data_IF_578080800786
#
_entry.id   IF_578080800786
#
_cell.length_a   1.000
_cell.length_b   1.000
_cell.length_c   1.000
_cell.angle_alpha   90.00
_cell.angle_beta   90.00
_cell.angle_gamma   90.00
#
_symmetry.space_group_name_H-M   'P 1'
#
loop_
_entity.id
_entity.type
_entity.pdbx_description
1 polymer ?
#
# COMPACT_ATOMS: atom_id res chain seq x y z
N UNK A 1 12.85 -29.00 -29.72
CA UNK A 1 12.32 -28.11 -29.77
C UNK A 1 11.11 -28.13 -28.72
N UNK A 2 10.56 -26.83 -27.57
CA UNK A 2 9.91 -26.94 -26.79
C UNK A 2 8.58 -26.83 -27.65
N UNK A 3 7.19 -28.01 -27.08
CA UNK A 3 6.29 -28.19 -27.64
C UNK A 3 5.55 -26.67 -27.31
N UNK A 4 4.85 -25.67 -27.35
CA UNK A 4 4.06 -24.86 -26.85
C UNK A 4 2.95 -25.70 -26.48
N UNK A 5 2.59 -25.87 -25.22
CA UNK A 5 1.22 -26.54 -24.85
C UNK A 5 0.38 -25.81 -25.13
N UNK A 6 -0.30 -26.29 -25.82
CA UNK A 6 -1.64 -25.37 -26.17
C UNK A 6 -2.75 -24.95 -24.88
N UNK A 7 -3.05 -23.95 -24.71
CA UNK A 7 -3.79 -23.36 -23.66
C UNK A 7 -5.02 -23.73 -23.51
N UNK A 8 -5.53 -24.62 -22.85
CA UNK A 8 -7.01 -24.41 -23.24
C UNK A 8 -8.32 -23.21 -23.37
N UNK A 9 -9.21 -23.12 -23.90
CA UNK A 9 -9.72 -21.93 -24.57
C UNK A 9 -10.27 -21.61 -23.26
N UNK A 10 -10.96 -22.17 -22.41
CA UNK A 10 -11.34 -21.86 -21.35
C UNK A 10 -10.63 -21.19 -20.71
N UNK A 11 -9.27 -21.18 -20.09
CA UNK A 11 -7.75 -20.87 -19.37
C UNK A 11 -7.65 -19.34 -20.67
N UNK A 12 -7.58 -19.88 -21.68
CA UNK A 12 -6.97 -18.50 -22.64
C UNK A 12 -7.89 -17.32 -22.63
N UNK A 13 -9.54 -17.75 -22.47
CA UNK A 13 -10.99 -16.51 -22.34
C UNK A 13 -10.38 -16.30 -20.92
N UNK A 14 -9.80 -16.34 -19.99
CA UNK A 14 -9.40 -16.24 -18.57
C UNK A 14 -8.78 -14.63 -18.66
N UNK A 15 -7.27 -15.79 -18.95
CA UNK A 15 -6.00 -14.88 -19.17
C UNK A 15 -6.17 -13.51 -20.43
N UNK A 16 -6.59 -13.84 -21.18
CA UNK A 16 -6.78 -12.73 -22.22
C UNK A 16 -8.09 -12.13 -22.62
N UNK A 17 -8.86 -11.98 -21.72
CA UNK A 17 -9.63 -11.63 -21.28
C UNK A 17 -10.22 -10.18 -21.63
N UNK A 18 -9.21 -9.39 -21.32
CA UNK A 18 -9.04 -7.73 -21.44
C UNK A 18 -9.10 -7.29 -22.96
N UNK A 19 -7.95 -8.25 -23.68
CA UNK A 19 -7.84 -8.64 -24.96
C UNK A 19 -9.22 -8.52 -25.75
N UNK A 20 -10.36 -9.63 -25.46
CA UNK A 20 -11.29 -9.82 -26.38
C UNK A 20 -12.48 -9.13 -26.56
N UNK A 21 -12.72 -8.61 -27.72
CA UNK A 21 -14.03 -7.50 -28.14
C UNK A 21 -14.90 -8.33 -27.81
N UNK A 22 -16.42 -7.76 -26.30
CA UNK A 22 -17.28 -8.04 -25.62
C UNK A 22 -17.03 -8.04 -24.12
N UNK A 23 -15.93 -8.39 -23.97
CA UNK A 23 -16.07 -9.24 -22.52
C UNK A 23 -15.45 -7.96 -21.57
N UNK A 24 -16.14 -7.06 -21.36
CA UNK A 24 -15.81 -6.04 -20.42
C UNK A 24 -15.99 -6.02 -18.86
N UNK A 25 -14.77 -6.86 -18.65
CA UNK A 25 -14.84 -7.04 -17.00
C UNK A 25 -15.26 -5.75 -16.31
N UNK A 26 -16.88 -5.65 -15.81
CA UNK A 26 -17.04 -4.12 -15.48
C UNK A 26 -16.39 -4.13 -13.64
N UNK A 27 -16.68 -5.00 -13.28
CA UNK A 27 -15.26 -4.82 -12.40
C UNK A 27 -14.08 -4.66 -12.85
N UNK A 28 -13.80 -3.31 -12.22
CA UNK A 28 -12.31 -2.49 -12.13
C UNK A 28 -11.75 -3.72 -10.91
N UNK A 29 -11.26 -5.07 -11.23
CA UNK A 29 -10.29 -5.36 -10.52
C UNK A 29 -9.48 -4.67 -10.15
N UNK A 30 -9.20 -4.10 -9.24
CA UNK A 30 -7.94 -3.07 -8.88
C UNK A 30 -6.90 -3.91 -9.57
N UNK A 31 -6.13 -3.50 -10.31
CA UNK A 31 -4.91 -4.55 -10.49
C UNK A 31 -4.02 -4.30 -9.20
N UNK A 32 -4.37 -5.88 -8.62
CA UNK A 32 -3.30 -6.09 -7.67
C UNK A 32 -2.09 -6.52 -8.50
N UNK A 33 -1.38 -5.16 -8.69
CA UNK A 33 -0.39 -5.67 -9.31
C UNK A 33 0.55 -6.67 -8.34
N UNK A 34 0.43 -7.82 -8.82
CA UNK A 34 1.24 -8.69 -8.72
C UNK A 34 2.90 -8.91 -9.41
N UNK A 35 3.34 -7.25 -8.95
CA UNK A 35 4.76 -7.15 -9.66
C UNK A 35 5.63 -7.58 -9.01
N UNK A 36 6.01 -8.81 -9.71
CA UNK A 36 6.96 -9.67 -9.13
C UNK A 36 8.26 -8.54 -10.09
N UNK A 37 8.63 -7.78 -10.87
CA UNK A 37 9.76 -7.54 -11.45
C UNK A 37 10.57 -7.09 -10.56
N UNK A 38 10.56 -6.72 -8.95
CA UNK A 38 11.52 -7.01 -8.36
C UNK A 38 11.85 -8.14 -7.98
N UNK A 39 11.35 -9.21 -7.75
CA UNK A 39 11.24 -10.59 -7.14
C UNK A 39 12.45 -11.08 -8.74
N UNK A 40 11.98 -11.36 -9.90
CA UNK A 40 12.91 -11.29 -11.29
C UNK A 40 13.80 -11.15 -10.88
N UNK A 41 14.19 -10.01 -10.64
CA UNK A 41 15.25 -8.86 -11.30
C UNK A 41 16.28 -9.24 -10.21
N UNK A 42 15.83 -9.78 -8.88
CA UNK A 42 16.82 -10.28 -7.60
C UNK A 42 17.36 -11.11 -8.36
N UNK A 43 16.12 -12.35 -8.66
CA UNK A 43 16.74 -14.05 -9.07
C UNK A 43 17.58 -13.87 -9.95
N UNK A 44 17.73 -12.83 -11.04
CA UNK A 44 18.14 -12.59 -11.79
C UNK A 44 19.81 -12.35 -11.66
N UNK A 45 19.78 -11.34 -11.14
CA UNK A 45 21.02 -10.47 -10.79
C UNK A 45 22.02 -11.63 -9.41
N UNK A 46 20.78 -12.45 -9.29
CA UNK A 46 21.99 -13.64 -8.00
C UNK A 46 22.34 -14.84 -8.55
N UNK A 47 21.62 -15.33 -9.97
CA UNK A 47 22.09 -16.37 -10.68
C UNK A 47 23.49 -15.45 -11.58
N UNK A 48 23.33 -14.65 -12.12
CA UNK A 48 24.54 -13.83 -12.74
C UNK A 48 25.68 -13.40 -11.61
N UNK A 49 25.41 -12.79 -10.54
CA UNK A 49 26.35 -12.51 -9.34
C UNK A 49 26.92 -13.95 -8.85
N UNK A 50 26.33 -15.26 -8.82
CA UNK A 50 27.03 -16.61 -8.48
C UNK A 50 27.96 -16.70 -9.64
N UNK A 51 27.80 -17.00 -10.96
CA UNK A 51 28.38 -16.97 -11.70
C UNK A 51 29.14 -16.48 -11.93
N UNK A 52 29.63 -14.99 -11.67
CA UNK A 52 30.47 -14.36 -11.58
C UNK A 52 31.48 -14.15 -10.34
N UNK A 53 31.35 -14.70 -8.82
CA UNK A 53 31.97 -14.74 -8.23
C UNK A 53 32.54 -16.16 -7.93
N UNK A 54 31.72 -17.28 -8.31
CA UNK A 54 32.37 -18.75 -7.95
C UNK A 54 32.61 -19.68 -9.80
N UNK A 55 31.96 -18.70 -10.68
CA UNK A 55 31.99 -19.45 -12.03
C UNK A 55 30.64 -20.15 -12.32
N UNK A 56 30.75 -20.47 -13.23
CA UNK A 56 29.51 -21.69 -13.53
C UNK A 56 29.22 -22.75 -13.33
N UNK A 57 30.18 -23.56 -12.96
CA UNK A 57 30.43 -24.60 -12.76
C UNK A 57 29.67 -24.83 -11.01
N UNK A 58 29.78 -23.79 -10.30
CA UNK A 58 29.65 -23.56 -9.15
C UNK A 58 27.96 -23.37 -9.15
N UNK A 59 27.76 -22.44 -9.63
CA UNK A 59 26.46 -21.98 -10.19
C UNK A 59 25.56 -23.32 -10.71
N UNK A 60 25.91 -24.27 -11.51
CA UNK A 60 25.39 -25.41 -11.81
C UNK A 60 25.00 -26.70 -11.21
N UNK A 61 26.25 -26.53 -9.94
CA UNK A 61 25.85 -27.77 -9.48
C UNK A 61 25.41 -27.23 -7.98
N UNK A 62 25.80 -26.05 -7.60
CA UNK A 62 25.16 -25.91 -5.99
C UNK A 62 24.12 -24.68 -5.98
N UNK A 63 23.78 -24.02 -7.56
CA UNK A 63 22.67 -23.13 -7.47
C UNK A 63 23.55 -21.60 -7.07
N UNK A 64 22.12 -20.83 -7.20
CA UNK A 64 22.61 -19.01 -6.86
C UNK A 64 22.47 -19.08 -4.95
N UNK A 65 22.68 -19.65 -4.53
CA UNK A 65 22.24 -19.81 -2.79
C UNK A 65 23.57 -19.80 -2.38
N UNK A 66 24.53 -19.79 -3.27
CA UNK A 66 26.06 -19.19 -2.69
C UNK A 66 26.29 -17.57 -2.30
N UNK A 67 25.50 -17.04 -3.15
CA UNK A 67 25.29 -15.41 -2.88
C UNK A 67 24.43 -15.09 -2.01
N UNK A 68 23.30 -15.62 -2.01
CA UNK A 68 22.16 -14.96 -1.17
C UNK A 68 21.42 -16.20 -0.98
N UNK A 69 20.94 -17.20 0.16
CA UNK A 69 20.36 -17.73 0.47
C UNK A 69 18.88 -17.61 0.47
N UNK A 70 18.35 -18.52 -0.26
CA UNK A 70 16.74 -18.59 -0.71
C UNK A 70 15.88 -17.39 0.65
N UNK A 71 16.24 -18.07 1.70
CA UNK A 71 15.52 -17.29 2.78
C UNK A 71 15.51 -16.01 2.86
N UNK A 72 16.67 -15.40 2.85
CA UNK A 72 17.48 -13.80 3.00
C UNK A 72 16.49 -13.18 1.28
N UNK A 73 16.84 -14.01 0.37
CA UNK A 73 16.01 -13.14 -1.04
C UNK A 73 14.39 -13.18 -0.42
N UNK A 74 13.28 -13.88 -0.49
CA UNK A 74 12.35 -13.73 0.19
C UNK A 74 12.13 -13.00 1.16
N UNK A 75 12.71 -12.74 1.91
CA UNK A 75 12.91 -11.66 2.81
C UNK A 75 13.11 -10.22 2.82
N UNK A 76 14.27 -9.90 1.67
CA UNK A 76 14.26 -8.69 0.71
C UNK A 76 13.00 -8.48 -0.28
N UNK A 77 12.69 -9.32 -0.75
CA UNK A 77 11.54 -8.55 -1.53
C UNK A 77 10.01 -8.43 -0.60
N UNK A 78 10.10 -9.43 0.26
CA UNK A 78 8.88 -8.94 1.02
C UNK A 78 9.33 -7.58 1.99
N UNK A 79 10.40 -6.97 2.31
CA UNK A 79 10.50 -5.96 3.06
C UNK A 79 10.98 -4.59 1.74
N UNK A 80 11.22 -5.19 0.42
CA UNK A 80 10.86 -4.53 -0.34
C UNK A 80 9.52 -3.89 -0.75
N UNK A 81 8.38 -4.54 -0.84
CA UNK A 81 7.24 -4.98 -1.15
C UNK A 81 6.42 -3.72 0.18
N UNK A 82 6.71 -4.00 1.47
CA UNK A 82 7.04 -3.34 2.61
C UNK A 82 7.23 -1.90 2.52
N UNK A 83 8.55 -1.63 1.43
CA UNK A 83 9.19 -0.58 1.61
C UNK A 83 9.75 0.01 2.85
N UNK A 84 10.41 -1.16 3.44
CA UNK A 84 11.26 -0.94 4.94
C UNK A 84 12.81 -0.83 4.63
N UNK A 85 12.81 -1.35 3.29
CA UNK A 85 14.65 -1.34 2.79
C UNK A 85 14.87 -0.06 2.26
N UNK A 86 15.55 1.16 2.70
CA UNK A 86 16.17 2.37 1.62
C UNK A 86 17.36 2.42 1.76
N UNK A 87 18.09 1.87 2.60
CA UNK A 87 19.76 1.74 2.80
C UNK A 87 20.30 0.60 2.91
N UNK A 88 21.64 0.27 2.90
CA UNK A 88 22.55 -1.02 2.91
C UNK A 88 22.22 -1.69 4.47
N UNK A 89 21.86 -0.46 5.45
CA UNK A 89 22.02 -0.56 6.82
C UNK A 89 20.49 -1.15 7.00
N UNK A 90 19.57 -0.59 6.38
CA UNK A 90 18.08 -1.23 6.47
C UNK A 90 18.23 -2.65 6.30
N UNK A 91 18.84 -2.80 5.01
CA UNK A 91 19.06 -4.18 4.36
C UNK A 91 19.57 -5.25 5.12
N UNK A 92 20.84 -4.71 6.30
CA UNK A 92 21.18 -5.42 7.23
C UNK A 92 20.49 -6.01 8.30
N UNK A 93 19.84 -4.86 8.60
CA UNK A 93 19.26 -4.40 10.04
C UNK A 93 17.97 -5.66 9.96
N UNK A 94 17.00 -5.97 8.53
CA UNK A 94 15.95 -6.71 8.49
C UNK A 94 16.43 -8.00 7.97
N UNK A 95 17.30 -8.26 7.23
CA UNK A 95 17.74 -9.77 6.91
C UNK A 95 18.67 -10.02 7.85
N UNK A 96 19.76 -9.57 8.55
CA UNK A 96 21.20 -9.68 9.10
C UNK A 96 21.92 -10.82 7.88
N UNK A 97 21.64 -10.63 6.89
CA UNK A 97 22.74 -11.08 5.81
C UNK A 97 24.10 -10.52 5.79
N UNK A 98 25.47 -10.84 6.05
CA UNK A 98 26.83 -10.61 6.06
C UNK A 98 27.22 -9.69 4.84
N UNK A 99 26.89 -10.22 3.60
CA UNK A 99 27.11 -9.28 2.22
C UNK A 99 26.36 -8.09 2.28
N UNK A 100 25.26 -7.81 2.68
CA UNK A 100 24.50 -6.62 2.34
C UNK A 100 25.50 -5.77 2.61
N UNK A 101 26.15 -4.67 3.41
CA UNK A 101 27.78 -4.41 2.84
C UNK A 101 28.06 -4.00 1.36
N UNK A 102 28.33 -5.21 0.87
CA UNK A 102 29.06 -5.69 -0.24
C UNK A 102 28.06 -5.03 -1.58
N UNK A 103 27.33 -5.64 -0.75
CA UNK A 103 25.90 -6.06 -2.60
C UNK A 103 24.92 -5.15 -2.35
N UNK A 104 24.50 -4.47 -1.07
CA UNK A 104 23.63 -3.85 -0.55
C UNK A 104 23.15 -2.77 -1.86
N UNK A 105 24.12 -1.70 -2.38
CA UNK A 105 23.92 -0.72 -3.13
C UNK A 105 23.18 -1.46 -4.55
N UNK A 106 24.10 -2.63 -5.02
CA UNK A 106 23.13 -3.11 -6.38
C UNK A 106 22.14 -3.71 -5.97
N UNK A 107 21.60 -4.23 -4.75
CA UNK A 107 20.59 -4.50 -4.41
C UNK A 107 19.26 -3.42 -4.40
N UNK A 108 19.97 -2.58 -3.74
CA UNK A 108 18.53 -1.41 -3.86
C UNK A 108 18.47 -0.50 -4.97
N UNK A 109 19.64 -0.78 -6.12
CA UNK A 109 19.07 -0.10 -7.16
C UNK A 109 18.49 -0.76 -8.15
N UNK A 110 18.13 -2.40 -7.68
CA UNK A 110 17.49 -2.96 -8.84
C UNK A 110 16.19 -2.72 -8.07
N UNK A 111 15.46 -2.99 -6.53
CA UNK A 111 14.52 -2.56 -5.96
C UNK A 111 14.17 -1.13 -6.33
N UNK A 112 14.80 -0.27 -6.36
CA UNK A 112 14.32 1.24 -6.93
C UNK A 112 13.60 1.18 -8.23
N UNK A 113 14.66 0.36 -9.29
CA UNK A 113 14.43 1.13 -10.56
C UNK A 113 13.22 -0.02 -11.05
N UNK A 114 12.75 -1.50 -10.08
CA UNK A 114 11.59 -2.07 -9.75
C UNK A 114 10.43 -1.92 -9.13
N UNK A 115 10.74 -0.82 -8.31
CA UNK A 115 9.63 -0.21 -7.54
C UNK A 115 7.79 -0.82 -8.11
N UNK A 116 6.95 -0.79 -7.54
CA UNK A 116 5.80 -0.65 -7.90
C UNK A 116 5.37 0.19 -8.06
N UNK A 117 4.93 0.83 -9.07
CA UNK A 117 3.85 2.45 -8.89
C UNK A 117 2.99 2.18 -7.42
N UNK A 118 3.36 3.52 -6.69
CA UNK A 118 2.08 4.05 -5.73
C UNK A 118 1.09 3.60 -5.80
N UNK A 119 0.35 2.71 -5.59
CA UNK A 119 -0.90 3.12 -5.52
C UNK A 119 -1.38 4.12 -4.71
N UNK A 120 -2.31 5.33 -5.27
CA UNK A 120 -2.43 5.96 -4.46
C UNK A 120 -4.14 5.74 -4.09
N UNK A 121 -4.38 4.90 -2.80
CA UNK A 121 -5.45 4.22 -2.98
C UNK A 121 -6.60 5.51 -2.89
N UNK A 122 -6.46 6.77 -2.25
CA UNK A 122 -7.60 7.33 -2.18
C UNK A 122 -7.14 9.18 -2.36
N UNK A 123 -7.72 9.47 -3.66
CA UNK A 123 -8.08 10.91 -3.78
C UNK A 123 -9.03 11.12 -3.25
N UNK A 124 -9.45 11.48 -1.86
CA UNK A 124 -10.39 12.19 -1.39
C UNK A 124 -10.84 13.54 -2.11
N UNK A 125 -11.67 13.52 -3.02
CA UNK A 125 -12.24 14.16 -4.01
C UNK A 125 -13.51 15.16 -2.74
N UNK A 126 -13.29 15.63 -1.93
CA UNK A 126 -14.54 16.66 -0.95
C UNK A 126 -15.71 16.99 -2.03
N UNK A 127 -16.42 16.44 -1.67
CA UNK A 127 -17.84 16.37 -2.79
C UNK A 127 -18.30 17.79 -2.30
N UNK A 128 -17.90 19.07 -3.22
CA UNK A 128 -18.05 20.39 -2.60
C UNK A 128 -19.67 20.42 -3.07
N UNK A 129 -20.27 20.56 -1.34
CA UNK A 129 -21.26 21.22 -0.81
C UNK A 129 -22.24 22.31 -1.92
N UNK A 130 -22.36 22.63 -2.98
CA UNK A 130 -23.47 23.39 -3.74
C UNK A 130 -24.69 24.23 -2.86
N UNK A 131 -24.02 25.36 -2.10
CA UNK A 131 -24.76 26.14 -0.85
C UNK A 131 -25.48 26.94 -2.46
N UNK A 132 -26.18 26.74 -2.85
CA UNK A 132 -27.06 27.85 -3.72
C UNK A 132 -27.60 29.17 -2.45
N UNK A 133 -26.95 30.32 -3.33
CA UNK A 133 -27.58 31.33 -2.38
C UNK A 133 -29.16 32.03 -2.58
N UNK A 134 -28.96 32.53 -1.30
CA UNK A 134 -29.65 33.72 -1.42
C UNK A 134 -29.87 34.65 -0.60
N UNK A 135 -29.92 35.97 -0.33
CA UNK A 135 -29.23 37.07 0.41
C UNK A 135 -30.74 37.65 1.42
N UNK A 136 -30.15 38.61 2.48
CA UNK A 136 -30.81 39.42 3.10
C UNK A 136 -29.94 40.55 3.84
N UNK A 137 -29.52 41.40 3.64
CA UNK A 137 -28.91 42.31 4.74
C UNK A 137 -30.74 43.48 5.01
N UNK A 138 -30.63 44.42 5.94
CA UNK A 138 -29.18 45.09 6.55
C UNK A 138 -29.39 45.41 8.56
N UNK A 139 -29.12 45.75 9.42
CA UNK A 139 -29.19 47.12 9.86
C UNK A 139 -27.66 47.26 11.15
N UNK A 140 -27.29 48.24 11.22
CA UNK A 140 -26.35 48.70 12.10
C UNK A 140 -26.49 50.62 12.29
N UNK A 141 -26.48 51.37 13.72
CA UNK A 141 -25.51 51.39 14.12
C UNK A 141 -25.19 51.36 15.77
N UNK A 142 -24.46 51.52 16.41
CA UNK A 142 -23.04 52.98 17.52
C UNK A 142 -23.64 52.36 18.30
N UNK A 143 -23.12 52.50 19.70
CA UNK A 143 -21.46 53.46 20.28
C UNK A 143 -20.94 52.63 21.11
N UNK A 144 -19.23 53.07 20.95
CA UNK A 144 -18.32 53.61 22.13
C UNK A 144 -18.13 52.67 23.19
N UNK A 145 -17.44 52.78 23.64
CA UNK A 145 -16.72 52.03 24.94
C UNK A 145 -15.02 51.69 25.01
N UNK A 146 -14.26 52.77 25.37
CA UNK A 146 -12.35 52.81 25.49
C UNK A 146 -11.53 51.18 26.24
N UNK A 147 -10.86 50.99 25.24
CA UNK A 147 -9.46 50.37 25.66
C UNK A 147 -9.31 49.22 26.70
N UNK A 148 -8.61 48.32 25.97
CA UNK A 148 -7.20 48.34 26.57
C UNK A 148 -6.66 46.48 26.11
N UNK A 149 -5.38 46.51 25.21
CA UNK A 149 -4.96 45.42 24.96
C UNK A 149 -4.40 44.47 25.68
N UNK A 150 -4.38 43.03 25.37
CA UNK A 150 -3.79 42.22 26.13
C UNK A 150 -3.97 40.55 24.62
N UNK A 151 -2.57 40.83 24.46
CA UNK A 151 -2.31 39.36 23.35
C UNK A 151 -1.93 38.34 24.29
N UNK A 152 -3.05 37.40 24.50
CA UNK A 152 -3.03 36.30 24.46
C UNK A 152 -3.89 34.76 23.35
N UNK A 153 -3.12 34.14 23.19
CA UNK A 153 -3.02 33.22 21.82
C UNK A 153 -4.50 31.91 21.99
N UNK A 154 -5.06 31.64 21.66
CA UNK A 154 -6.14 30.66 21.79
C UNK A 154 -5.49 29.16 21.98
N UNK A 155 -5.48 28.95 22.67
CA UNK A 155 -5.77 27.23 23.35
C UNK A 155 -6.61 26.65 21.82
N UNK A 156 -6.45 25.63 21.30
CA UNK A 156 -6.80 25.26 20.18
C UNK A 156 -7.94 24.14 20.74
N UNK A 157 -9.12 24.18 19.98
CA UNK A 157 -10.52 23.59 19.76
C UNK A 157 -9.99 22.24 20.09
N UNK A 158 -10.18 21.66 20.96
CA UNK A 158 -10.18 19.91 21.09
C UNK A 158 -11.51 19.68 20.26
N UNK A 159 -10.90 19.37 19.04
CA UNK A 159 -12.16 18.87 18.35
C UNK A 159 -12.68 17.83 18.87
N UNK A 160 -14.20 17.77 19.48
CA UNK A 160 -14.90 16.44 20.23
C UNK A 160 -14.94 15.11 19.05
N UNK A 161 -14.37 14.66 19.01
CA UNK A 161 -14.44 12.76 18.73
C UNK A 161 -15.89 12.78 19.13
N UNK A 162 -16.49 12.98 17.46
CA UNK A 162 -17.95 11.91 17.20
C UNK A 162 -18.08 10.70 17.63
N UNK A 163 -18.87 10.48 18.81
CA UNK A 163 -19.06 9.42 19.28
C UNK A 163 -19.87 8.44 18.61
N UNK A 164 -19.35 7.56 18.07
CA UNK A 164 -20.36 6.05 17.19
C UNK A 164 -21.44 5.74 17.98
N UNK A 165 -22.91 5.88 17.33
CA UNK A 165 -23.98 5.51 17.96
C UNK A 165 -24.12 3.81 16.90
N UNK A 166 -24.98 3.34 18.13
CA UNK A 166 -25.66 2.05 18.03
C UNK A 166 -26.32 2.38 16.37
N UNK A 167 -26.42 1.34 15.44
CA UNK A 167 -27.05 1.46 14.22
C UNK A 167 -28.66 0.92 14.55
N UNK A 168 -28.55 -0.27 15.89
CA UNK A 168 -29.52 -1.24 15.89
C UNK A 168 -30.73 0.00 17.26
N UNK A 169 -29.71 0.19 17.90
CA UNK A 169 -30.95 0.95 19.11
C UNK A 169 -30.06 2.50 19.42
N UNK A 170 -29.15 3.50 19.04
CA UNK A 170 -29.09 4.25 18.50
C UNK A 170 -28.39 4.90 19.51
N UNK A 171 -27.76 4.45 21.01
CA UNK A 171 -26.91 4.56 21.96
C UNK A 171 -25.82 4.73 21.54
N UNK A 172 -24.85 5.29 22.22
CA UNK A 172 -23.61 5.64 22.28
C UNK A 172 -22.61 4.73 22.93
N UNK A 173 -21.53 4.34 22.81
CA UNK A 173 -20.34 3.30 23.58
C UNK A 173 -20.49 1.93 22.87
N UNK A 174 -21.19 1.89 21.99
CA UNK A 174 -21.57 0.33 21.10
C UNK A 174 -21.89 0.27 19.71
N UNK A 175 -21.86 -0.50 19.00
CA UNK A 175 -22.17 -1.06 17.50
C UNK A 175 -23.10 -1.90 17.68
N UNK A 176 -24.01 -1.75 16.64
CA UNK A 176 -25.15 -3.03 16.89
C UNK A 176 -24.50 -4.76 16.82
N UNK A 177 -23.06 -4.62 16.68
CA UNK A 177 -22.84 -6.23 16.77
C UNK A 177 -22.22 -6.44 17.90
N UNK A 178 -22.17 -5.83 19.07
CA UNK A 178 -21.81 -5.63 20.44
C UNK A 178 -23.27 -6.08 21.14
N UNK A 179 -22.41 -7.71 22.12
CA UNK A 179 -23.39 -8.22 22.54
C UNK A 179 -24.13 -7.37 24.05
N UNK A 180 -23.80 -6.42 24.24
CA UNK A 180 -24.32 -5.27 25.18
C UNK A 180 -25.76 -4.97 24.54
N UNK A 181 -25.58 -4.86 23.22
CA UNK A 181 -26.87 -4.32 22.73
C UNK A 181 -28.32 -4.69 22.91
N UNK A 182 -28.75 -3.80 23.08
CA UNK A 182 -30.72 -4.26 23.89
C UNK A 182 -31.06 -5.32 22.62
N UNK A 183 -30.38 -5.03 20.98
CA UNK A 183 -31.06 -5.13 20.21
C UNK A 183 -30.35 -6.24 19.07
N UNK A 184 -29.51 -7.00 19.97
CA UNK A 184 -28.63 -7.80 19.60
C UNK A 184 -29.28 -8.63 18.66
N UNK A 185 -29.18 -9.28 17.63
CA UNK A 185 -29.75 -10.17 16.86
C UNK A 185 -29.50 -11.75 17.83
N UNK A 186 -29.09 -12.22 18.63
CA UNK A 186 -28.59 -13.61 20.05
C UNK A 186 -30.02 -12.70 20.77
N UNK A 187 -30.87 -11.68 20.82
CA UNK A 187 -31.15 -11.29 21.71
C UNK A 187 -33.02 -11.44 21.54
N UNK A 188 -32.95 -11.58 19.86
CA UNK A 188 -34.43 -11.58 19.35
C UNK A 188 -34.70 -13.32 19.00
#
# INVERSE_FOLDING_TARGET
KRRKKELEPSMDFLINAEKRPGVMCRRKVFDICFDNASADALHDWREEKTADVYGWACLNDHGPSLVIPNSILDHIIDCAHHGKIHTSQDLQKETGWTDSEKYGSEILSLLTAHAPPRQSLLVVTPLQHNTANNPMLPHVPTASGMQREHVELPVSAVASKRRNKCSACGQEGHNARNCICPNHPSRT
#
